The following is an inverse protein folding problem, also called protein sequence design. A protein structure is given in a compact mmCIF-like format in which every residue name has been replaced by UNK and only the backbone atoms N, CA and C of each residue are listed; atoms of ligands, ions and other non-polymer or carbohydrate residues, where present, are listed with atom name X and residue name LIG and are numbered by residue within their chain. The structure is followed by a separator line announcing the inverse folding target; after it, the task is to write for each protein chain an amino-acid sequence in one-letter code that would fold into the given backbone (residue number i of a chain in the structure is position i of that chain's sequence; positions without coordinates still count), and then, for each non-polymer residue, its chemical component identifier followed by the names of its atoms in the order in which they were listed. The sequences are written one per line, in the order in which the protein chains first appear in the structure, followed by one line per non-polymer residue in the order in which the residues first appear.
data_IF_384005961307
#
_entry.id   IF_384005961307
#
_cell.length_a   1.000
_cell.length_b   1.000
_cell.length_c   1.000
_cell.angle_alpha   90.00
_cell.angle_beta   90.00
_cell.angle_gamma   90.00
#
_symmetry.space_group_name_H-M   'P 1'
#
loop_
_entity.id
_entity.type
_entity.pdbx_description
1 polymer ?
#
# COMPACT_ATOMS: atom_id res chain seq x y z
N UNK A 1 3.70 26.13 5.39
CA UNK A 1 4.53 25.69 4.69
C UNK A 1 5.61 24.97 5.85
N UNK A 2 5.78 23.86 6.06
CA UNK A 2 6.70 23.38 7.13
C UNK A 2 8.00 24.01 6.28
N UNK A 3 8.86 24.14 7.57
CA UNK A 3 10.36 24.58 7.07
C UNK A 3 11.22 23.09 6.74
N UNK A 4 11.10 22.45 5.75
CA UNK A 4 12.04 21.23 5.46
C UNK A 4 13.17 21.44 5.54
N UNK A 5 14.59 21.05 6.08
CA UNK A 5 15.57 21.15 6.40
C UNK A 5 16.27 21.12 4.87
N UNK A 6 15.81 21.13 3.47
CA UNK A 6 16.33 20.65 2.61
C UNK A 6 17.69 20.30 2.39
N UNK A 7 18.73 21.27 3.24
CA UNK A 7 19.77 20.65 3.64
C UNK A 7 20.32 19.22 4.15
N UNK A 8 19.29 18.62 5.13
CA UNK A 8 19.32 17.32 5.78
C UNK A 8 18.63 16.41 4.41
N UNK A 9 17.61 16.43 3.53
CA UNK A 9 17.65 15.81 2.34
C UNK A 9 18.87 15.55 1.41
N UNK A 10 19.61 16.72 1.16
CA UNK A 10 20.40 16.65 0.41
C UNK A 10 21.93 16.22 0.90
N UNK A 11 22.49 16.15 2.25
CA UNK A 11 22.93 15.43 2.67
C UNK A 11 22.59 13.63 3.15
N UNK A 12 21.52 13.30 3.73
CA UNK A 12 21.06 12.04 2.96
C UNK A 12 21.30 11.85 1.29
N UNK A 13 21.53 12.17 0.33
CA UNK A 13 21.17 11.93 -0.99
C UNK A 13 22.90 11.85 -1.43
N UNK A 14 23.59 13.00 -0.97
CA UNK A 14 24.78 12.77 -1.22
C UNK A 14 25.70 11.51 -0.50
N UNK A 15 25.50 11.32 0.69
CA UNK A 15 25.92 10.62 1.84
C UNK A 15 25.27 8.80 0.84
N UNK A 16 24.07 8.65 0.54
CA UNK A 16 23.47 7.39 -0.28
C UNK A 16 24.37 7.21 -1.45
N UNK A 17 25.07 8.47 -2.01
CA UNK A 17 25.65 8.41 -3.89
C UNK A 17 27.25 8.34 -2.88
N UNK A 18 27.59 8.59 -1.87
CA UNK A 18 28.97 8.08 -1.82
C UNK A 18 29.09 7.02 -1.54
N UNK A 19 28.64 6.23 -0.57
CA UNK A 19 27.89 4.82 0.11
C UNK A 19 28.11 4.21 -1.90
N UNK A 20 27.14 4.19 -1.96
CA UNK A 20 26.67 3.47 -3.40
C UNK A 20 28.22 3.63 -4.36
N UNK A 21 28.79 4.76 -4.37
CA UNK A 21 29.94 4.95 -5.22
C UNK A 21 31.11 3.84 -4.50
N UNK A 22 31.67 3.93 -2.81
CA UNK A 22 32.64 2.58 -2.46
C UNK A 22 32.23 1.41 -2.79
N UNK A 23 30.78 1.36 -2.62
CA UNK A 23 30.48 -0.34 -2.97
C UNK A 23 30.75 -0.58 -4.09
N UNK A 24 30.54 0.07 -5.10
CA UNK A 24 30.95 -0.19 -6.71
C UNK A 24 31.78 0.02 -7.40
N UNK A 25 32.75 0.99 -6.20
CA UNK A 25 33.89 1.24 -6.87
C UNK A 25 34.30 2.08 -7.93
N UNK A 26 33.79 2.68 -8.00
CA UNK A 26 33.17 4.11 -9.05
C UNK A 26 33.42 5.33 -8.74
N UNK A 27 34.57 5.59 -9.09
CA UNK A 27 35.37 6.86 -8.92
C UNK A 27 34.45 8.07 -9.42
N UNK A 28 33.69 8.05 -10.49
CA UNK A 28 32.88 8.84 -11.21
C UNK A 28 31.64 9.33 -10.43
N UNK A 29 31.27 8.32 -9.50
CA UNK A 29 30.41 8.05 -8.91
C UNK A 29 30.24 9.15 -7.53
N UNK A 30 31.64 9.06 -6.92
CA UNK A 30 32.53 9.91 -5.70
C UNK A 30 32.26 11.33 -6.09
N UNK A 31 32.92 11.89 -7.35
CA UNK A 31 32.83 12.91 -7.88
C UNK A 31 31.93 13.70 -8.31
N UNK A 32 30.74 12.97 -8.90
CA UNK A 32 29.56 13.28 -9.08
C UNK A 32 28.86 13.95 -7.70
N UNK A 33 28.99 12.86 -6.66
CA UNK A 33 28.65 13.54 -5.46
C UNK A 33 28.82 14.34 -3.96
N UNK A 34 30.06 15.04 -4.82
CA UNK A 34 30.91 15.85 -4.19
C UNK A 34 30.31 17.00 -4.92
N UNK A 35 30.09 17.08 -6.30
CA UNK A 35 29.77 18.03 -7.17
C UNK A 35 28.34 18.63 -6.73
N UNK A 36 27.92 17.56 -6.48
CA UNK A 36 26.28 17.88 -6.11
C UNK A 36 26.15 18.54 -5.28
N UNK A 37 26.89 17.98 -3.72
CA UNK A 37 26.91 18.49 -2.31
C UNK A 37 27.29 19.94 -2.70
N UNK A 38 28.76 20.18 -3.11
CA UNK A 38 28.63 21.92 -3.19
C UNK A 38 28.23 22.64 -4.22
N UNK A 39 27.36 22.48 -4.87
CA UNK A 39 26.32 23.25 -5.92
C UNK A 39 25.35 23.53 -4.96
N UNK A 40 24.58 22.66 -4.32
CA UNK A 40 23.57 22.60 -3.60
C UNK A 40 24.08 23.17 -1.95
N UNK A 41 24.94 23.52 -1.49
CA UNK A 41 25.18 24.62 -0.40
C UNK A 41 25.31 26.28 -1.03
N UNK A 42 25.85 26.41 -2.30
CA UNK A 42 26.11 27.78 -2.90
C UNK A 42 24.65 28.04 -3.73
N UNK A 43 24.23 27.27 -4.27
CA UNK A 43 22.90 27.13 -4.81
C UNK A 43 21.77 26.74 -3.97
N UNK A 44 20.82 27.73 -2.75
CA UNK A 44 19.87 27.05 -2.19
C UNK A 44 18.80 26.51 -3.29
N UNK A 45 18.53 27.79 -4.15
CA UNK A 45 17.35 27.00 -5.41
C UNK A 45 17.09 25.85 -5.77
N UNK A 46 18.49 25.27 -6.07
CA UNK A 46 18.94 24.25 -6.74
C UNK A 46 18.65 22.94 -5.80
N UNK A 47 18.83 23.40 -4.80
CA UNK A 47 18.48 22.17 -3.36
C UNK A 47 17.26 22.07 -3.18
N UNK A 48 16.51 23.02 -3.71
CA UNK A 48 15.31 23.11 -3.12
C UNK A 48 14.51 22.20 -4.65
N UNK A 49 14.62 21.90 -5.71
CA UNK A 49 14.60 21.74 -6.40
C UNK A 49 14.83 20.27 -6.99
N UNK A 50 16.18 19.90 -6.32
CA UNK A 50 16.77 18.01 -6.15
C UNK A 50 15.77 17.92 -5.01
N UNK A 51 14.93 18.58 -3.95
CA UNK A 51 14.55 17.77 -2.26
C UNK A 51 12.92 17.76 -3.54
N UNK A 52 12.76 18.92 -4.13
CA UNK A 52 11.36 18.41 -4.61
C UNK A 52 10.74 17.00 -4.88
N UNK A 53 11.95 17.00 -6.39
CA UNK A 53 12.25 16.10 -7.42
C UNK A 53 12.45 14.60 -6.42
N UNK A 54 13.09 14.51 -5.49
CA UNK A 54 12.96 13.44 -4.47
C UNK A 54 12.12 13.15 -3.65
N UNK A 55 11.25 14.26 -3.17
CA UNK A 55 10.04 14.03 -2.93
C UNK A 55 8.54 13.57 -3.50
N UNK A 56 8.82 13.57 -4.90
CA UNK A 56 8.36 13.48 -6.13
C UNK A 56 7.78 12.04 -6.28
N UNK A 57 9.24 11.33 -6.44
CA UNK A 57 9.79 10.14 -6.39
C UNK A 57 8.94 9.23 -5.14
N UNK A 58 9.10 9.56 -3.42
CA UNK A 58 9.03 9.19 -2.99
C UNK A 58 7.88 8.74 -2.36
N UNK A 59 6.87 10.00 -2.98
CA UNK A 59 5.43 9.71 -3.26
C UNK A 59 5.10 8.73 -4.25
N UNK A 60 5.84 8.64 -5.41
CA UNK A 60 5.62 7.20 -6.27
C UNK A 60 5.80 6.39 -5.88
N UNK A 61 6.88 5.95 -4.91
CA UNK A 61 7.31 4.82 -4.30
C UNK A 61 6.45 4.47 -2.86
N UNK A 62 5.53 5.25 -2.02
CA UNK A 62 4.85 5.46 -1.47
C UNK A 62 3.55 4.52 -2.16
N UNK A 63 2.92 5.26 -2.95
CA UNK A 63 1.52 5.00 -3.49
C UNK A 63 1.98 3.07 -4.06
N UNK A 64 2.97 2.62 -4.40
CA UNK A 64 3.43 1.13 -4.97
C UNK A 64 3.56 0.59 -3.32
N UNK A 65 4.11 1.14 -2.52
CA UNK A 65 4.00 0.47 -1.23
C UNK A 65 2.82 0.35 -0.68
N UNK A 66 1.69 1.42 -0.43
CA UNK A 66 0.49 0.68 -0.18
C UNK A 66 -0.15 -0.42 -1.19
N UNK A 67 0.35 -0.69 -2.46
CA UNK A 67 -0.44 -1.85 -2.97
C UNK A 67 0.47 -2.73 -2.34
N UNK A 68 1.56 -2.91 -2.81
CA UNK A 68 2.69 -3.68 -2.38
C UNK A 68 1.98 -4.32 -1.03
N UNK A 69 2.01 -3.66 0.09
CA UNK A 69 0.89 -3.72 1.77
C UNK A 69 -0.32 -4.49 1.73
N UNK A 70 -0.88 -4.09 0.72
CA UNK A 70 -2.52 -4.51 0.84
C UNK A 70 -1.97 -5.81 -0.07
N UNK A 71 -1.80 -6.51 -0.96
CA UNK A 71 -1.30 -7.66 -1.38
C UNK A 71 -1.02 -8.45 -0.77
N UNK A 72 0.20 -8.20 0.32
CA UNK A 72 1.04 -9.34 1.13
C UNK A 72 -0.03 -9.31 2.14
N UNK A 73 -0.81 -8.91 2.67
CA UNK A 73 -2.05 -8.53 4.11
C UNK A 73 -2.91 -9.33 3.05
N UNK A 74 -3.11 -9.26 2.50
CA UNK A 74 -4.45 -10.47 1.40
C UNK A 74 -4.44 -11.20 0.94
N UNK A 75 -2.73 -11.76 0.90
CA UNK A 75 -2.48 -13.20 0.29
C UNK A 75 -2.01 -14.21 1.70
N UNK A 76 -1.46 -13.16 2.82
CA UNK A 76 -0.93 -13.90 3.66
C UNK A 76 -2.07 -14.11 4.79
N UNK A 77 -3.34 -13.59 5.09
CA UNK A 77 -4.02 -13.47 5.75
C UNK A 77 -5.61 -14.00 5.37
N UNK A 78 -6.06 -12.78 4.17
CA UNK A 78 -7.81 -13.28 3.94
C UNK A 78 -7.43 -14.22 2.98
N UNK A 79 -6.62 -14.68 1.93
CA UNK A 79 -6.59 -15.44 0.81
C UNK A 79 -6.58 -16.65 2.11
N UNK A 80 -6.05 -17.44 2.62
CA UNK A 80 -5.59 -18.60 3.21
C UNK A 80 -6.98 -18.87 3.83
N UNK A 81 -6.93 -18.05 5.09
CA UNK A 81 -8.50 -17.56 5.66
C UNK A 81 -10.01 -18.12 4.72
N UNK A 82 -9.98 -17.10 3.42
CA UNK A 82 -11.35 -17.58 2.67
C UNK A 82 -11.17 -18.55 2.35
N UNK A 83 -9.70 -19.37 2.01
CA UNK A 83 -9.61 -20.55 0.99
C UNK A 83 -10.12 -21.89 2.41
N UNK A 84 -9.79 -21.36 3.81
CA UNK A 84 -9.93 -22.52 4.61
C UNK A 84 -11.70 -22.25 4.97
N UNK A 85 -11.92 -21.21 4.94
CA UNK A 85 -13.64 -21.30 4.97
C UNK A 85 -14.45 -21.55 4.09
N UNK A 86 -14.15 -22.12 2.59
CA UNK A 86 -14.70 -22.34 1.38
C UNK A 86 -14.64 -23.73 2.26
N UNK A 87 -13.60 -24.32 2.49
CA UNK A 87 -13.04 -26.10 2.70
C UNK A 87 -14.41 -26.35 3.99
N UNK A 88 -14.44 -25.43 5.11
CA UNK A 88 -14.98 -25.77 5.42
C UNK A 88 -16.75 -25.55 5.53
N UNK A 89 -17.16 -24.36 5.22
CA UNK A 89 -18.17 -24.05 4.57
C UNK A 89 -19.12 -24.46 3.58
N UNK A 90 -19.62 -25.81 3.91
CA UNK A 90 -20.72 -26.05 2.55
C UNK A 90 -21.73 -25.78 2.31
N UNK A 91 -21.67 -24.95 1.34
CA UNK A 91 -22.29 -24.11 0.34
C UNK A 91 -23.37 -22.99 0.98
N UNK A 92 -22.41 -21.93 1.15
CA UNK A 92 -23.03 -21.04 2.07
C UNK A 92 -24.26 -20.17 1.44
N UNK A 93 -24.13 -20.14 0.03
CA UNK A 93 -25.27 -19.48 -0.71
C UNK A 93 -26.29 -20.94 -1.33
N UNK A 94 -26.22 -22.12 -1.10
CA UNK A 94 -26.92 -23.15 -1.73
C UNK A 94 -27.29 -22.98 -2.87
N UNK A 95 -25.92 -23.02 -3.73
CA UNK A 95 -25.92 -23.06 -5.46
C UNK A 95 -25.47 -24.31 -6.16
N UNK A 96 -25.87 -25.70 -5.30
CA UNK A 96 -26.10 -26.92 -5.39
C UNK A 96 -27.32 -27.32 -5.22
N UNK A 97 -28.36 -26.94 -4.40
CA UNK A 97 -29.15 -27.87 -4.37
C UNK A 97 -30.06 -27.88 -5.43
N UNK A 98 -29.77 -29.26 -6.25
CA UNK A 98 -30.40 -29.70 -7.29
C UNK A 98 -31.94 -30.37 -7.08
N UNK A 99 -32.21 -30.32 -5.94
CA UNK A 99 -33.90 -30.56 -5.85
C UNK A 99 -34.62 -29.72 -5.69
N UNK A 100 -34.82 -28.69 -5.95
CA UNK A 100 -35.82 -27.50 -5.87
C UNK A 100 -36.04 -27.22 -6.40
N UNK A 101 -37.02 -26.40 -7.55
CA UNK A 101 -37.46 -24.95 -8.33
C UNK A 101 -37.04 -24.15 -7.80
N UNK A 102 -37.54 -23.60 -6.81
CA UNK A 102 -36.77 -22.59 -5.95
C UNK A 102 -36.15 -22.10 -4.54
N UNK A 103 -35.62 -21.22 -4.89
CA UNK A 103 -34.05 -20.73 -3.54
C UNK A 103 -35.21 -20.49 -2.17
N UNK A 104 -36.93 -20.04 -2.63
CA UNK A 104 -37.63 -19.64 -1.28
C UNK A 104 -37.85 -21.08 -0.50
N UNK A 105 -37.73 -20.55 0.72
CA UNK A 105 -37.71 -21.72 1.71
C UNK A 105 -39.23 -21.33 2.70
N UNK A 106 -39.73 -22.58 2.53
CA UNK A 106 -41.27 -22.41 3.49
C UNK A 106 -40.82 -22.43 4.92
N UNK A 107 -41.34 -20.75 4.84
CA UNK A 107 -41.29 -20.58 6.74
C UNK A 107 -43.09 -21.11 6.92
N UNK A 108 -43.18 -22.00 7.22
CA UNK A 108 -43.94 -22.28 8.33
C UNK A 108 -44.62 -21.46 9.74
N UNK A 109 -44.96 -19.87 9.51
CA UNK A 109 -44.77 -19.67 10.59
C UNK A 109 -46.35 -19.39 10.87
N UNK A 110 -46.83 -19.21 11.99
CA UNK A 110 -48.14 -18.73 12.32
C UNK A 110 -48.18 -17.42 12.77
N UNK A 111 -48.01 -16.52 11.76
CA UNK A 111 -48.85 -15.22 11.74
C UNK A 111 -49.65 -14.89 13.33
N UNK A 112 -48.49 -14.24 14.29
CA UNK A 112 -49.23 -13.40 15.89
C UNK A 112 -49.38 -12.01 15.63
N UNK A 113 -50.13 -11.60 16.60
CA UNK A 113 -50.24 -9.85 17.32
C UNK A 113 -49.12 -9.70 16.95
N UNK A 114 -47.65 -10.01 17.59
CA UNK A 114 -46.93 -9.53 17.74
C UNK A 114 -45.89 -9.60 16.27
N UNK A 115 -46.18 -9.95 15.29
CA UNK A 115 -45.37 -10.18 13.80
C UNK A 115 -45.77 -8.55 13.08
N UNK A 116 -47.71 -8.37 13.50
CA UNK A 116 -48.05 -7.28 12.61
C UNK A 116 -47.43 -5.63 13.74
N UNK A 117 -46.40 -5.99 14.71
CA UNK A 117 -46.36 -4.68 16.00
C UNK A 117 -44.29 -4.05 14.77
N UNK A 118 -43.99 -5.41 14.59
CA UNK A 118 -42.90 -5.06 13.49
C UNK A 118 -42.67 -5.96 12.76
N UNK A 119 -43.25 -5.40 11.47
CA UNK A 119 -43.32 -5.37 10.46
C UNK A 119 -42.08 -5.84 8.99
N UNK A 120 -41.05 -5.10 9.99
CA UNK A 120 -39.33 -5.23 9.35
C UNK A 120 -38.91 -6.31 9.79
#
# INVERSE_FOLDING_TARGET
MQKKDASKTILVIVTGLVITGLILDIRSLQIASACIGVVCIFFPKIALGIEWAWFKLALGLGWVNSKILLSIVYFIFLFPLAWISRLFTKDALQLNRKSSSTIYTDRNHTYGKTDLENIW
#
